data_IF_710449804868
#
_entry.id   IF_710449804868
#
_cell.length_a   1.000
_cell.length_b   1.000
_cell.length_c   1.000
_cell.angle_alpha   90.00
_cell.angle_beta   90.00
_cell.angle_gamma   90.00
#
_symmetry.space_group_name_H-M   'P 1'
#
loop_
_entity.id
_entity.type
_entity.pdbx_description
1 polymer ?
#
# COMPACT_ATOMS: atom_id res chain seq x y z
N UNK A 1 5.39 -4.38 26.43
CA UNK A 1 6.81 -4.04 25.48
C UNK A 1 6.40 -3.08 24.47
N UNK A 2 7.75 -2.62 24.09
CA UNK A 2 6.99 -1.70 22.73
C UNK A 2 8.17 -2.14 21.38
N UNK A 3 7.58 -2.10 20.26
CA UNK A 3 8.75 -2.90 19.10
C UNK A 3 10.45 -2.11 19.39
N UNK A 4 10.29 -0.69 19.50
CA UNK A 4 11.71 0.11 19.85
C UNK A 4 12.72 -0.62 20.74
N UNK A 5 12.18 -1.16 21.79
CA UNK A 5 13.57 -2.20 22.77
C UNK A 5 13.27 -3.76 22.57
N UNK A 6 12.17 -4.05 21.54
CA UNK A 6 11.98 -5.74 20.76
C UNK A 6 11.72 -5.30 19.68
N UNK A 7 12.48 -5.41 18.43
CA UNK A 7 11.78 -5.24 17.64
C UNK A 7 11.33 -6.76 17.01
N UNK A 8 11.42 -7.84 17.37
CA UNK A 8 10.88 -8.80 17.28
C UNK A 8 9.74 -9.45 17.49
N UNK A 9 8.75 -8.57 18.49
CA UNK A 9 7.75 -8.30 18.73
C UNK A 9 6.47 -8.20 17.31
N UNK A 10 7.18 -7.73 16.33
CA UNK A 10 6.23 -6.68 15.21
C UNK A 10 6.29 -8.16 14.07
N UNK A 11 7.19 -9.50 14.51
CA UNK A 11 6.86 -10.34 13.60
C UNK A 11 6.34 -11.79 14.00
N UNK A 12 5.55 -11.41 15.22
CA UNK A 12 4.77 -12.00 15.77
C UNK A 12 3.35 -11.87 14.76
N UNK A 13 2.81 -13.20 15.14
CA UNK A 13 1.51 -13.37 13.84
C UNK A 13 0.64 -12.79 13.93
N UNK A 14 0.25 -12.31 14.92
CA UNK A 14 -0.90 -11.17 15.02
C UNK A 14 -0.34 -9.70 14.73
N UNK A 15 0.84 -9.59 14.89
CA UNK A 15 0.90 -8.30 14.40
C UNK A 15 0.88 -7.66 13.48
N UNK A 16 0.24 -6.15 13.41
CA UNK A 16 0.19 -5.23 12.55
C UNK A 16 0.96 -5.60 11.06
N UNK A 17 2.60 -5.28 11.12
CA UNK A 17 3.27 -5.72 10.49
C UNK A 17 4.69 -6.12 10.91
N UNK A 18 5.80 -6.49 10.25
CA UNK A 18 7.23 -6.74 10.75
C UNK A 18 8.04 -5.53 11.21
N UNK A 19 7.20 -3.84 10.72
CA UNK A 19 8.07 -2.85 10.44
C UNK A 19 7.31 -2.21 12.20
N UNK A 20 8.71 -1.66 12.86
CA UNK A 20 8.04 -0.68 13.73
C UNK A 20 8.63 0.54 13.61
N UNK A 21 7.37 0.94 13.75
CA UNK A 21 7.37 2.02 13.52
C UNK A 21 6.83 3.17 14.69
N UNK A 22 7.32 4.44 15.61
CA UNK A 22 7.07 4.99 16.89
C UNK A 22 6.34 4.35 17.67
N UNK A 23 6.90 3.06 17.65
CA UNK A 23 6.33 2.27 18.99
C UNK A 23 5.27 1.14 18.59
N UNK A 24 4.75 1.24 17.91
CA UNK A 24 3.59 0.43 16.78
C UNK A 24 4.45 -0.10 15.84
N UNK A 25 3.90 -1.62 15.79
CA UNK A 25 4.55 -2.44 14.48
C UNK A 25 2.75 -1.94 13.31
N UNK A 26 3.76 -1.84 12.26
CA UNK A 26 2.96 -1.25 11.03
C UNK A 26 3.80 -2.43 9.54
N UNK A 27 2.83 -2.66 8.55
CA UNK A 27 2.76 -3.01 7.71
C UNK A 27 3.24 -2.07 6.68
N UNK A 28 4.73 -1.70 6.33
CA UNK A 28 4.74 -0.47 5.58
C UNK A 28 4.80 -0.97 4.07
N UNK A 29 4.57 -2.15 3.80
CA UNK A 29 4.19 -2.05 2.09
C UNK A 29 2.51 -2.14 1.84
N UNK A 30 1.80 -1.98 2.68
CA UNK A 30 0.13 -1.91 2.67
C UNK A 30 -0.58 -0.86 3.51
N UNK A 31 0.06 0.12 4.59
CA UNK A 31 -0.47 0.84 5.33
C UNK A 31 -0.14 2.47 4.90
N UNK A 32 -1.30 2.43 4.32
CA UNK A 32 -1.14 4.55 3.70
C UNK A 32 -0.59 5.20 4.44
N UNK A 33 -0.75 4.90 5.86
CA UNK A 33 0.31 6.07 6.56
C UNK A 33 1.53 5.83 6.67
N UNK A 34 1.98 4.57 6.44
CA UNK A 34 3.89 4.39 6.72
C UNK A 34 4.15 3.37 5.16
N UNK A 35 3.43 4.14 3.81
CA UNK A 35 3.75 3.70 2.65
C UNK A 35 5.38 3.29 2.53
N UNK A 36 6.30 2.67 2.59
CA UNK A 36 7.35 1.95 1.96
C UNK A 36 8.16 2.45 3.19
N UNK A 37 7.95 3.59 3.86
CA UNK A 37 8.44 4.48 5.57
C UNK A 37 7.67 4.47 6.08
N UNK A 38 7.90 4.56 7.68
CA UNK A 38 7.35 5.44 8.70
C UNK A 38 7.32 6.87 8.43
N UNK A 39 6.07 6.97 8.71
CA UNK A 39 5.32 8.38 8.57
C UNK A 39 5.08 9.36 6.76
N UNK A 40 5.36 7.77 5.62
CA UNK A 40 4.88 8.33 4.54
C UNK A 40 3.43 8.21 4.43
N UNK A 41 2.81 9.19 4.02
CA UNK A 41 1.26 9.03 4.28
C UNK A 41 0.95 9.30 2.50
N UNK A 42 0.36 8.32 1.89
CA UNK A 42 -0.12 8.38 0.66
C UNK A 42 -1.05 9.96 0.73
N UNK A 43 -1.01 10.00 -0.74
CA UNK A 43 -2.41 11.23 -0.95
C UNK A 43 -3.91 10.51 -0.63
N UNK A 44 -4.67 11.39 -0.71
CA UNK A 44 -5.98 11.40 -0.41
C UNK A 44 -6.93 9.54 -1.56
N UNK A 45 -6.39 10.07 -2.42
CA UNK A 45 -6.69 9.34 -3.76
C UNK A 45 -5.42 7.97 -4.05
N UNK A 46 -4.74 7.58 -3.26
CA UNK A 46 -3.47 6.76 -3.14
C UNK A 46 -3.69 5.54 -2.37
N UNK A 47 -3.48 4.43 -2.73
CA UNK A 47 -3.46 3.54 -2.04
C UNK A 47 -2.05 2.90 -2.35
N UNK A 48 -1.47 2.67 -0.67
CA UNK A 48 -0.29 1.68 -0.82
C UNK A 48 -0.22 0.42 -1.28
N UNK A 49 0.52 0.43 -1.99
CA UNK A 49 0.85 -1.06 -3.32
C UNK A 49 2.39 -1.09 -2.63
N UNK A 50 2.82 -2.07 -2.43
CA UNK A 50 4.00 -2.50 -2.21
C UNK A 50 5.21 -1.74 -1.87
N UNK A 51 4.61 -0.49 -0.65
CA UNK A 51 5.48 -0.29 -0.30
C UNK A 51 5.76 1.58 -1.25
N UNK A 52 4.51 1.40 -2.43
CA UNK A 52 4.63 2.69 -3.28
C UNK A 52 3.38 3.33 -3.17
N UNK A 53 3.11 4.13 -2.77
CA UNK A 53 1.78 4.95 -3.02
C UNK A 53 1.44 5.03 -4.56
N UNK A 54 0.34 4.84 -4.71
CA UNK A 54 -0.15 4.82 -6.26
C UNK A 54 -1.64 5.05 -6.64
N UNK A 55 -2.04 5.60 -7.52
CA UNK A 55 -3.18 6.10 -7.59
C UNK A 55 -4.35 4.92 -8.46
N UNK A 56 -4.97 4.40 -7.17
CA UNK A 56 -5.72 2.59 -8.06
C UNK A 56 -6.62 3.07 -9.33
N UNK A 57 -7.18 5.07 -9.79
CA UNK A 57 -8.13 5.44 -10.14
C UNK A 57 -7.49 5.59 -11.68
N UNK A 58 -6.41 5.77 -11.80
CA UNK A 58 -5.52 5.83 -12.95
C UNK A 58 -4.77 5.39 -13.39
N UNK A 59 -3.92 4.72 -12.40
CA UNK A 59 -2.83 4.04 -12.73
C UNK A 59 -3.10 2.29 -13.59
N UNK A 60 -2.99 2.58 -14.94
CA UNK A 60 -2.95 0.95 -15.44
C UNK A 60 -2.82 -0.11 -15.08
N UNK A 61 -1.43 -0.05 -14.42
CA UNK A 61 -0.63 -1.13 -13.35
C UNK A 61 -1.57 -1.46 -12.37
N UNK A 62 -2.53 -1.08 -11.48
CA UNK A 62 -3.15 -1.00 -10.43
C UNK A 62 -4.29 -0.15 -10.23
N UNK A 63 -5.11 -0.23 -11.49
CA UNK A 63 -6.50 -0.12 -11.70
C UNK A 63 -7.58 -0.55 -10.53
N UNK A 64 -8.36 0.09 -10.24
CA UNK A 64 -9.35 -0.34 -8.90
C UNK A 64 -8.56 -0.78 -7.27
N UNK A 65 -7.18 -1.47 -7.77
CA UNK A 65 -6.70 -2.47 -6.63
C UNK A 65 -5.06 -2.20 -7.28
N UNK A 66 -4.09 -2.93 -5.91
CA UNK A 66 -2.65 -3.25 -5.97
C UNK A 66 -2.61 -4.88 -6.68
N UNK A 67 -1.79 -4.34 -8.14
CA UNK A 67 -1.52 -5.50 -8.76
C UNK A 67 -2.44 -5.72 -9.92
N UNK A 68 -3.84 -4.78 -9.91
CA UNK A 68 -4.58 -5.05 -11.16
C UNK A 68 -4.28 -4.42 -12.12
N UNK A 69 -3.72 -4.96 -13.00
CA UNK A 69 -3.11 -4.67 -14.49
C UNK A 69 -4.33 -4.24 -15.44
N UNK A 70 -4.74 -3.49 -15.86
CA UNK A 70 -5.58 -3.68 -17.03
C UNK A 70 -4.85 -4.37 -18.48
N UNK A 71 -6.17 -4.57 -19.53
CA UNK A 71 -5.36 -5.25 -20.66
C UNK A 71 -4.77 -4.36 -21.92
N UNK A 72 -3.89 -4.71 -22.27
CA UNK A 72 -3.18 -3.99 -23.26
C UNK A 72 -4.19 -3.21 -24.11
N UNK A 73 -4.04 -1.73 -24.66
CA UNK A 73 -4.69 -0.84 -25.21
C UNK A 73 -5.84 -0.19 -23.77
N UNK A 74 -6.68 -0.84 -22.57
CA UNK A 74 -7.26 -0.06 -22.28
C UNK A 74 -6.80 0.93 -20.93
N UNK A 75 -7.46 1.67 -20.75
CA UNK A 75 -7.58 3.00 -19.84
C UNK A 75 -7.89 2.07 -18.45
N UNK A 76 -7.22 3.18 -17.72
CA UNK A 76 -7.96 2.86 -15.94
C UNK A 76 -8.62 4.29 -15.95
N UNK A 77 -9.71 3.99 -15.84
CA UNK A 77 -10.53 5.58 -15.23
C UNK A 77 -11.64 5.25 -14.39
N UNK A 78 -11.42 6.06 -13.36
CA UNK A 78 -12.18 5.71 -12.04
C UNK A 78 -12.22 4.21 -11.06
N UNK A 79 -11.16 4.01 -11.51
CA UNK A 79 -10.72 2.87 -10.55
C UNK A 79 -11.31 1.46 -11.91
N UNK A 80 -12.04 1.78 -13.10
CA UNK A 80 -12.35 0.76 -13.67
C UNK A 80 -11.33 0.93 -15.12
N UNK A 81 -11.10 -0.42 -15.31
CA UNK A 81 -10.04 -0.98 -16.87
C UNK A 81 -11.41 -0.44 -17.78
N UNK A 82 -11.31 0.70 -18.70
CA UNK A 82 -12.23 0.95 -19.84
C UNK A 82 -11.51 -0.12 -20.82
N UNK A 83 -13.03 -0.64 -21.59
CA UNK A 83 -12.56 -0.96 -22.74
C UNK A 83 -13.04 -0.41 -23.85
N UNK A 84 -11.11 0.15 -23.67
CA UNK A 84 -11.49 1.19 -25.37
C UNK A 84 -12.33 0.66 -26.42
N UNK A 85 -13.04 0.84 -26.60
CA UNK A 85 -13.93 0.52 -28.25
C UNK A 85 -13.21 1.00 -29.66
#
# INVERSE_FOLDING_TARGET
MTCNKNPMICWAKDSPGPFCCNKTCVNVLMNKQNCGFCGNKCKYNETCCKGQCVNTLFNKRHCGGCNNKCQEGSSCAYGMCSYAN
#
